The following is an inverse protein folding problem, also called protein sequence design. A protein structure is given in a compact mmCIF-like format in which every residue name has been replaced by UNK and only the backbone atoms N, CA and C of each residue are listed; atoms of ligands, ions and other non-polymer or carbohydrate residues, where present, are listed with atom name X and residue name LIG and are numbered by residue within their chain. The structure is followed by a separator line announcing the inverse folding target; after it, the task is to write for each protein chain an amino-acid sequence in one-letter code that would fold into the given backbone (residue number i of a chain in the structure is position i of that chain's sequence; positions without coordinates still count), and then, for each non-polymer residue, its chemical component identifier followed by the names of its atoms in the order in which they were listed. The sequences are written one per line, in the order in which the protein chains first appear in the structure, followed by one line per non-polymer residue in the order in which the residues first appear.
data_IF_523083638996
#
_entry.id   IF_523083638996
#
_cell.length_a   1.000
_cell.length_b   1.000
_cell.length_c   1.000
_cell.angle_alpha   90.00
_cell.angle_beta   90.00
_cell.angle_gamma   90.00
#
_symmetry.space_group_name_H-M   'P 1'
#
loop_
_entity.id
_entity.type
_entity.pdbx_description
1 polymer ?
#
# COMPACT_ATOMS: atom_id res chain seq x y z
N UNK A 1 15.89 -40.77 -13.45
CA UNK A 1 15.12 -41.27 -12.78
C UNK A 1 15.92 -42.39 -11.93
N UNK A 2 17.39 -42.44 -12.18
CA UNK A 2 17.62 -43.47 -10.96
C UNK A 2 18.27 -42.82 -9.46
N UNK A 3 18.49 -41.09 -9.25
CA UNK A 3 18.59 -40.58 -7.91
C UNK A 3 17.71 -39.84 -7.47
N UNK A 4 16.51 -39.84 -8.06
CA UNK A 4 15.47 -38.95 -7.11
C UNK A 4 14.01 -39.86 -7.22
N UNK A 5 13.55 -39.76 -6.20
CA UNK A 5 11.95 -40.63 -5.98
C UNK A 5 11.09 -39.63 -6.14
N UNK A 6 10.06 -39.61 -7.56
CA UNK A 6 9.26 -38.64 -7.41
C UNK A 6 8.56 -38.47 -6.67
N UNK A 7 8.31 -39.63 -5.68
CA UNK A 7 7.13 -39.69 -4.53
C UNK A 7 7.38 -38.75 -3.28
N UNK A 8 8.68 -39.02 -3.18
CA UNK A 8 9.28 -38.22 -1.88
C UNK A 8 9.58 -37.07 -2.54
N UNK A 9 9.83 -36.55 -3.65
CA UNK A 9 10.57 -35.62 -3.96
C UNK A 9 9.10 -34.71 -3.78
N UNK A 10 7.88 -34.63 -4.55
CA UNK A 10 6.63 -34.32 -4.42
C UNK A 10 5.84 -34.50 -2.67
N UNK A 11 6.42 -35.03 -2.17
CA UNK A 11 6.30 -34.99 -0.60
C UNK A 11 6.78 -34.21 -0.19
N UNK A 12 8.16 -33.70 0.12
CA UNK A 12 8.99 -32.96 0.33
C UNK A 12 8.80 -31.40 0.21
N UNK A 13 7.95 -31.20 -1.75
CA UNK A 13 7.98 -30.18 -2.26
C UNK A 13 6.55 -29.64 -1.53
N UNK A 14 5.62 -30.43 -0.99
CA UNK A 14 4.26 -30.29 -0.25
C UNK A 14 4.52 -29.77 1.11
N UNK A 15 4.89 -30.39 1.73
CA UNK A 15 5.47 -30.14 3.39
C UNK A 15 6.36 -28.90 3.34
N UNK A 16 7.13 -28.77 2.39
CA UNK A 16 7.67 -26.90 2.23
C UNK A 16 6.69 -25.97 1.92
N UNK A 17 5.97 -26.44 1.29
CA UNK A 17 4.90 -25.28 0.72
C UNK A 17 3.80 -25.05 2.22
N UNK A 18 3.66 -25.88 2.54
CA UNK A 18 2.82 -26.21 4.09
C UNK A 18 3.42 -25.09 4.84
N UNK A 19 4.68 -25.40 5.07
CA UNK A 19 5.55 -24.66 6.69
C UNK A 19 5.88 -23.48 5.79
N UNK A 20 5.73 -22.83 4.67
CA UNK A 20 5.75 -20.98 3.93
C UNK A 20 4.34 -20.70 4.70
N UNK A 21 3.44 -21.56 4.54
CA UNK A 21 1.64 -20.81 4.54
C UNK A 21 1.83 -20.71 5.95
N UNK A 22 2.24 -21.59 6.62
CA UNK A 22 1.90 -21.38 8.28
C UNK A 22 2.86 -20.06 9.29
N UNK A 23 4.19 -20.44 8.31
CA UNK A 23 5.07 -19.52 8.38
C UNK A 23 4.55 -18.20 8.46
N UNK A 24 4.01 -17.77 7.36
CA UNK A 24 3.73 -16.56 6.82
C UNK A 24 3.46 -15.31 8.16
N UNK A 25 4.07 -14.42 8.04
CA UNK A 25 3.56 -13.13 8.61
C UNK A 25 2.41 -12.41 8.40
N UNK A 26 1.65 -11.68 9.77
CA UNK A 26 0.73 -11.50 9.44
C UNK A 26 0.51 -10.42 7.90
N UNK A 27 -0.56 -9.78 7.41
CA UNK A 27 -0.22 -8.52 5.98
C UNK A 27 -0.54 -7.66 7.51
N UNK A 28 0.25 -6.72 7.55
CA UNK A 28 -0.18 -5.33 7.48
C UNK A 28 -0.48 -4.27 7.36
N UNK A 29 -1.52 -3.62 7.55
CA UNK A 29 -2.50 -2.28 6.70
C UNK A 29 -1.59 -1.59 7.09
N UNK A 30 -0.56 -0.95 6.31
CA UNK A 30 0.15 1.05 6.21
C UNK A 30 -1.27 1.85 5.99
N UNK A 31 -1.45 2.46 7.24
CA UNK A 31 -2.79 4.04 6.67
C UNK A 31 -1.26 4.74 5.92
N UNK A 32 -2.05 5.01 4.64
CA UNK A 32 -1.25 5.99 4.05
C UNK A 32 -2.32 7.64 3.61
N UNK A 33 -2.11 8.35 4.41
CA UNK A 33 -2.90 9.76 3.72
C UNK A 33 -2.67 10.19 2.90
N UNK A 34 -3.45 10.34 2.07
CA UNK A 34 -3.61 11.50 0.40
C UNK A 34 -2.50 12.50 0.99
N UNK A 35 -2.01 12.54 0.35
CA UNK A 35 -0.89 13.91 -0.11
C UNK A 35 -0.76 14.26 -2.11
N UNK A 36 -0.23 15.28 -2.51
CA UNK A 36 -0.07 15.63 -3.84
C UNK A 36 0.93 14.62 -4.40
N UNK A 37 1.83 14.24 -3.08
CA UNK A 37 2.84 13.85 -4.20
C UNK A 37 2.59 11.93 -4.66
N UNK A 38 1.29 11.79 -3.60
CA UNK A 38 1.23 10.55 -3.79
C UNK A 38 0.00 9.80 -4.38
N UNK A 39 -0.53 11.09 -5.13
CA UNK A 39 -1.77 10.72 -6.09
C UNK A 39 -1.86 9.76 -7.13
N UNK A 40 -0.74 9.54 -7.87
CA UNK A 40 -0.59 8.61 -9.04
C UNK A 40 0.02 7.39 -8.38
N UNK A 41 0.24 7.16 -6.99
CA UNK A 41 0.68 5.44 -6.24
C UNK A 41 -0.49 4.84 -5.78
N UNK A 42 -1.65 5.31 -5.25
CA UNK A 42 -2.50 4.61 -4.30
C UNK A 42 -3.49 5.16 -4.67
N UNK A 43 -4.59 4.41 -4.70
CA UNK A 43 -6.33 4.60 -4.31
C UNK A 43 -6.26 4.27 -2.82
N UNK A 44 -7.88 4.84 -2.96
CA UNK A 44 -8.17 5.67 -1.47
C UNK A 44 -9.58 4.64 -1.45
N UNK A 45 -9.45 4.32 -0.50
CA UNK A 45 -10.88 3.21 -0.06
C UNK A 45 -11.73 4.36 1.06
N UNK A 46 -12.84 4.30 1.25
CA UNK A 46 -13.82 5.32 2.35
C UNK A 46 -14.36 4.04 3.00
N UNK A 47 -14.90 5.15 4.38
CA UNK A 47 -15.57 4.04 5.22
C UNK A 47 -17.02 3.12 4.36
N UNK A 48 -17.36 3.87 3.67
CA UNK A 48 -18.71 3.21 2.64
C UNK A 48 -17.81 2.18 1.46
N UNK A 49 -16.53 1.83 1.61
CA UNK A 49 -15.93 0.66 0.56
C UNK A 49 -16.16 1.40 -1.02
N UNK A 50 -15.91 2.84 -0.86
CA UNK A 50 -15.88 2.78 -2.15
C UNK A 50 -14.01 3.29 -2.50
N UNK A 51 -13.75 2.88 -3.71
CA UNK A 51 -12.39 3.65 -4.22
C UNK A 51 -12.65 4.45 -5.42
N UNK A 52 -11.83 5.53 -4.81
CA UNK A 52 -11.21 6.96 -5.69
C UNK A 52 -9.66 7.27 -5.25
N UNK A 53 -9.57 7.93 -6.84
CA UNK A 53 -7.80 8.57 -7.39
C UNK A 53 -8.25 9.85 -6.92
N UNK A 54 -7.01 10.74 -5.92
CA UNK A 54 -7.54 12.04 -5.68
C UNK A 54 -6.84 12.51 -7.06
N UNK A 55 -7.47 13.87 -7.58
CA UNK A 55 -6.77 14.68 -8.42
C UNK A 55 -6.82 16.06 -7.40
N UNK A 56 -5.59 16.27 -7.01
CA UNK A 56 -5.10 18.11 -6.53
C UNK A 56 -5.29 19.12 -7.99
N UNK A 57 -6.29 20.15 -7.80
CA UNK A 57 -6.35 21.26 -8.78
C UNK A 57 -5.51 22.56 -8.34
N UNK A 58 -4.37 22.16 -8.98
CA UNK A 58 -3.36 23.52 -8.78
C UNK A 58 -4.15 24.97 -8.82
N UNK A 59 -4.29 25.67 -8.31
CA UNK A 59 -4.96 26.82 -8.06
C UNK A 59 -3.99 27.50 -7.59
N UNK A 60 -4.11 28.76 -8.08
CA UNK A 60 -3.19 30.54 -7.79
C UNK A 60 -3.72 30.90 -6.62
N UNK A 61 -2.43 30.83 -5.36
CA UNK A 61 -3.12 31.40 -3.92
C UNK A 61 -3.52 32.31 -4.29
N UNK A 62 -4.73 32.95 -3.40
CA UNK A 62 -4.83 34.28 -3.35
C UNK A 62 -4.36 35.26 -2.42
N UNK A 63 -2.66 35.84 -2.77
CA UNK A 63 -2.19 36.57 -1.75
C UNK A 63 -2.94 38.05 -1.58
N UNK A 64 -3.95 38.43 -2.84
CA UNK A 64 -4.29 39.82 -2.66
C UNK A 64 -5.25 40.16 -1.54
N UNK A 65 -6.72 38.83 -1.06
CA UNK A 65 -7.47 38.98 -0.41
C UNK A 65 -7.62 38.71 1.15
N UNK A 66 -5.82 38.65 1.84
CA UNK A 66 -6.25 38.33 2.82
C UNK A 66 -6.45 37.38 3.83
N UNK A 67 -6.78 36.13 3.12
CA UNK A 67 -7.54 35.34 3.63
C UNK A 67 -7.29 34.03 3.77
N UNK A 68 -5.41 33.90 3.14
CA UNK A 68 -4.48 33.32 3.34
C UNK A 68 -3.84 32.83 4.76
N UNK A 69 -4.41 31.67 5.51
CA UNK A 69 -3.37 31.69 6.79
C UNK A 69 -2.16 31.07 6.37
N UNK A 70 -1.00 31.94 7.14
CA UNK A 70 0.41 31.52 6.83
C UNK A 70 0.76 30.69 8.01
N UNK A 71 0.97 29.36 7.82
CA UNK A 71 1.19 28.14 8.77
C UNK A 71 2.69 28.58 9.04
N UNK A 72 3.55 28.79 10.29
CA UNK A 72 4.89 29.00 10.52
C UNK A 72 5.70 27.88 10.39
N UNK A 73 6.78 27.71 9.86
CA UNK A 73 7.65 26.77 9.54
C UNK A 73 8.14 25.89 10.85
N UNK A 74 7.71 24.77 11.15
CA UNK A 74 7.70 23.59 12.16
C UNK A 74 9.48 23.35 12.23
N UNK A 75 9.83 24.02 13.38
CA UNK A 75 11.30 23.86 13.70
C UNK A 75 11.13 22.93 15.18
#
# INVERSE_FOLDING_TARGET
MKYISIKLFILSFLIGMLFIYLSSPSQRSVVVYPTTDNENLFQYKDMAYNCFSIHPNVVKCPYLDNTVTVIPPQV
#
